data_IF_414043789257
#
_entry.id   IF_414043789257
#
_cell.length_a   1.000
_cell.length_b   1.000
_cell.length_c   1.000
_cell.angle_alpha   90.00
_cell.angle_beta   90.00
_cell.angle_gamma   90.00
#
_symmetry.space_group_name_H-M   'P 1'
#
loop_
_entity.id
_entity.type
_entity.pdbx_description
1 polymer ?
#
# COMPACT_ATOMS: atom_id res chain seq x y z
N UNK A 1 10.57 -12.14 0.79
CA UNK A 1 8.98 -11.66 -0.29
C UNK A 1 7.97 -11.32 0.93
N UNK A 2 7.98 -12.48 1.39
CA UNK A 2 6.96 -12.49 2.40
C UNK A 2 7.00 -11.71 3.75
N UNK A 3 8.83 -11.68 4.02
CA UNK A 3 9.16 -11.03 4.84
C UNK A 3 9.35 -9.87 4.69
N UNK A 4 9.44 -8.75 3.23
CA UNK A 4 9.55 -7.37 3.42
C UNK A 4 8.35 -7.14 3.13
N UNK A 5 7.29 -8.09 3.13
CA UNK A 5 5.76 -7.25 3.00
C UNK A 5 5.39 -7.43 4.82
N UNK A 6 5.39 -8.15 5.28
CA UNK A 6 5.37 -8.32 6.64
C UNK A 6 6.45 -6.65 7.44
N UNK A 7 7.19 -6.92 7.40
CA UNK A 7 8.47 -5.70 7.72
C UNK A 7 7.82 -4.09 7.25
N UNK A 8 7.22 -4.60 6.44
CA UNK A 8 6.52 -3.02 5.74
C UNK A 8 5.21 -2.80 6.38
N UNK A 9 4.49 -3.74 6.52
CA UNK A 9 3.26 -3.61 7.47
C UNK A 9 3.18 -3.50 8.82
N UNK A 10 4.69 -3.92 9.57
CA UNK A 10 4.79 -3.50 10.75
C UNK A 10 5.26 -2.21 11.20
N UNK A 11 5.80 -1.52 10.35
CA UNK A 11 5.74 -0.44 10.03
C UNK A 11 4.97 0.77 9.82
N UNK A 12 4.21 0.44 8.59
CA UNK A 12 2.68 0.66 8.63
C UNK A 12 1.58 0.42 9.78
N UNK A 13 1.39 -0.34 10.75
CA UNK A 13 0.52 -0.46 11.94
C UNK A 13 1.47 0.41 12.89
N UNK A 14 2.72 0.49 12.92
CA UNK A 14 3.47 1.66 13.96
C UNK A 14 3.03 2.77 13.91
N UNK A 15 2.64 3.47 12.53
CA UNK A 15 2.71 4.39 12.22
C UNK A 15 1.36 4.91 12.50
N UNK A 16 0.24 4.39 12.07
CA UNK A 16 -1.31 3.93 12.47
C UNK A 16 -1.00 4.00 13.83
N UNK A 17 -0.59 3.30 15.04
CA UNK A 17 -0.64 3.41 15.81
C UNK A 17 -0.12 4.84 16.88
N UNK A 18 0.88 5.24 16.41
CA UNK A 18 1.84 5.95 17.15
C UNK A 18 1.12 7.57 16.53
N UNK A 19 0.62 7.69 15.22
CA UNK A 19 -0.15 8.99 14.53
C UNK A 19 0.99 10.07 14.78
N UNK A 20 1.99 9.85 14.22
CA UNK A 20 3.10 10.73 14.08
C UNK A 20 2.89 11.69 13.15
N UNK A 21 2.99 13.46 13.77
CA UNK A 21 3.05 14.66 13.20
C UNK A 21 3.94 14.89 12.08
N UNK A 22 3.28 15.39 10.61
CA UNK A 22 4.55 15.17 9.64
C UNK A 22 4.65 14.02 9.05
N UNK A 23 4.17 13.24 9.32
CA UNK A 23 3.88 11.93 8.94
C UNK A 23 2.72 11.52 7.18
N UNK A 24 3.65 11.29 6.20
CA UNK A 24 2.57 10.76 5.12
C UNK A 24 1.37 9.81 5.18
N UNK A 25 2.35 8.53 5.94
CA UNK A 25 1.57 7.96 6.12
C UNK A 25 0.52 7.68 7.35
N UNK A 26 0.47 8.23 8.69
CA UNK A 26 -0.68 8.95 9.40
C UNK A 26 -1.56 9.80 8.51
N UNK A 27 -1.18 10.52 7.40
CA UNK A 27 -2.12 11.25 6.88
C UNK A 27 -3.30 10.26 6.33
N UNK A 28 -2.79 9.48 5.70
CA UNK A 28 -3.49 8.19 4.95
C UNK A 28 -4.15 7.67 5.58
N UNK A 29 -3.71 6.71 7.02
CA UNK A 29 -4.04 6.09 7.79
C UNK A 29 -5.01 6.60 8.90
N UNK A 30 -5.55 8.10 8.51
CA UNK A 30 -6.48 8.57 9.24
C UNK A 30 -7.85 7.96 8.83
N UNK A 31 -8.68 7.78 10.27
CA UNK A 31 -9.86 6.81 9.93
C UNK A 31 -10.79 7.50 9.23
N UNK A 32 -10.79 9.16 9.55
CA UNK A 32 -11.95 10.18 8.36
C UNK A 32 -12.30 9.68 7.23
N UNK A 33 -13.20 9.82 6.96
CA UNK A 33 -13.74 9.80 5.25
C UNK A 33 -12.62 10.29 4.30
N UNK A 34 -11.61 11.14 5.04
CA UNK A 34 -11.13 12.33 4.20
C UNK A 34 -9.60 11.19 3.84
N UNK A 35 -9.12 10.36 4.87
CA UNK A 35 -8.11 9.39 4.77
C UNK A 35 -8.34 8.05 4.02
N UNK A 36 -9.22 7.53 4.11
CA UNK A 36 -9.95 6.81 3.28
C UNK A 36 -10.04 7.31 1.75
N UNK A 37 -10.27 7.84 1.43
CA UNK A 37 -10.33 8.60 0.06
C UNK A 37 -8.77 9.03 -0.01
N UNK A 38 -8.30 9.65 0.61
CA UNK A 38 -6.83 9.79 -0.08
C UNK A 38 -6.36 8.49 -0.52
N UNK A 39 -6.48 7.75 0.10
CA UNK A 39 -5.13 6.18 0.24
C UNK A 39 -6.09 5.46 -1.26
N UNK A 40 -7.44 5.41 -1.61
CA UNK A 40 -8.00 4.56 -2.08
C UNK A 40 -7.37 5.44 -3.60
N UNK A 41 -7.83 6.70 -4.00
CA UNK A 41 -7.29 8.01 -4.79
C UNK A 41 -5.69 7.54 -5.52
N UNK A 42 -4.72 7.25 -4.40
CA UNK A 42 -3.14 7.23 -4.36
C UNK A 42 -3.26 5.50 -5.40
N UNK A 43 -3.85 4.93 -4.69
CA UNK A 43 -3.71 3.38 -5.15
C UNK A 43 -4.25 3.00 -6.35
N UNK A 44 -5.51 4.50 -6.81
CA UNK A 44 -6.05 4.27 -8.22
C UNK A 44 -4.92 5.16 -9.12
N UNK A 45 -4.19 5.98 -8.65
CA UNK A 45 -3.22 6.58 -9.16
C UNK A 45 -2.02 5.88 -9.75
N UNK A 46 -1.63 5.30 -9.01
CA UNK A 46 -0.08 4.19 -9.37
C UNK A 46 -0.63 3.05 -10.40
N UNK A 47 -1.71 2.25 -9.91
CA UNK A 47 -1.84 1.70 -10.91
C UNK A 47 -2.22 1.97 -12.52
N UNK A 48 -2.58 3.15 -12.63
CA UNK A 48 -2.55 4.43 -13.81
C UNK A 48 -1.08 4.36 -14.17
N UNK A 49 -0.54 4.48 -13.77
CA UNK A 49 0.94 4.89 -13.91
C UNK A 49 1.45 3.98 -14.30
N UNK A 50 1.46 2.36 -13.27
CA UNK A 50 2.07 1.46 -13.65
C UNK A 50 1.31 0.39 -14.60
N UNK A 51 0.23 0.91 -15.21
CA UNK A 51 -0.59 0.39 -16.55
C UNK A 51 0.58 1.30 -17.80
N UNK A 52 0.70 2.86 -17.43
CA UNK A 52 1.20 3.69 -18.96
C UNK A 52 2.45 3.17 -18.66
N UNK A 53 3.34 3.11 -17.61
CA UNK A 53 4.48 2.27 -17.63
C UNK A 53 5.27 1.41 -18.86
N UNK A 54 3.63 0.45 -18.26
CA UNK A 54 4.41 -1.28 -18.78
C UNK A 54 3.86 -0.84 -20.43
N UNK A 55 3.15 -0.07 -20.72
CA UNK A 55 3.11 0.27 -22.22
C UNK A 55 3.77 0.81 -22.91
N UNK A 56 4.29 1.73 -21.93
CA UNK A 56 5.63 2.48 -22.90
C UNK A 56 6.83 1.68 -22.81
N UNK A 57 7.31 0.29 -22.31
CA UNK A 57 8.28 -0.35 -22.06
C UNK A 57 9.29 0.01 -20.92
N UNK A 58 8.88 1.50 -19.67
CA UNK A 58 9.92 1.57 -19.24
C UNK A 58 9.78 0.78 -18.24
N UNK A 59 10.96 0.37 -18.30
CA UNK A 59 11.07 -0.62 -16.92
C UNK A 59 11.67 -0.68 -15.11
N UNK A 60 12.27 1.07 -15.42
CA UNK A 60 12.37 1.42 -14.00
C UNK A 60 11.28 2.12 -13.39
N UNK A 61 10.85 2.63 -14.12
CA UNK A 61 8.77 3.45 -13.66
C UNK A 61 7.81 2.24 -13.42
N UNK A 62 8.18 1.21 -14.18
CA UNK A 62 7.29 -0.27 -14.07
C UNK A 62 7.37 -0.78 -12.70
N UNK A 63 8.92 -1.06 -12.21
CA UNK A 63 9.62 -1.08 -10.82
C UNK A 63 9.00 -0.19 -9.51
N UNK A 64 9.17 1.20 -9.50
CA UNK A 64 8.71 2.30 -9.20
C UNK A 64 7.22 2.07 -8.76
N UNK A 65 6.31 2.19 -9.44
CA UNK A 65 4.84 2.54 -9.46
C UNK A 65 4.50 1.04 -8.90
N UNK A 66 4.96 -0.23 -9.52
CA UNK A 66 4.40 -1.18 -8.39
C UNK A 66 4.62 -1.52 -7.17
N UNK A 67 6.37 -0.86 -7.22
CA UNK A 67 6.24 -1.21 -5.12
C UNK A 67 5.08 -0.18 -4.70
N UNK A 68 4.94 1.18 -5.42
CA UNK A 68 4.08 1.98 -4.85
C UNK A 68 2.34 1.60 -4.85
N UNK A 69 2.02 0.92 -6.29
CA UNK A 69 1.09 0.07 -5.41
C UNK A 69 1.01 -0.99 -4.50
N UNK A 70 2.08 -1.65 -4.18
CA UNK A 70 2.41 -2.91 -2.56
C UNK A 70 1.72 -1.53 -1.92
N UNK A 71 2.74 -0.79 -1.62
CA UNK A 71 2.45 0.01 -0.32
C UNK A 71 1.27 0.62 -0.23
N UNK A 72 0.77 1.26 -0.98
CA UNK A 72 -1.25 1.77 -0.51
C UNK A 72 -1.47 0.63 -0.84
N UNK A 73 -1.79 -0.80 -1.19
CA UNK A 73 -2.43 -1.95 -0.62
C UNK A 73 -2.38 -1.99 0.57
N UNK A 74 -1.24 -2.06 0.88
CA UNK A 74 -1.15 -2.49 2.56
C UNK A 74 -1.48 -1.14 3.31
N UNK A 75 -1.51 -0.05 3.38
CA UNK A 75 -2.05 1.13 3.96
C UNK A 75 -3.69 0.89 3.69
N UNK A 76 -4.21 0.32 2.39
CA UNK A 76 -6.17 0.92 3.04
C UNK A 76 -5.98 -1.10 3.47
N UNK A 77 -5.21 -1.99 3.51
CA UNK A 77 -5.28 -3.29 4.52
C UNK A 77 -5.64 -3.21 5.90
N UNK A 78 -4.61 -1.89 6.16
CA UNK A 78 -4.40 -1.37 7.80
C UNK A 78 -5.44 -0.93 8.33
N UNK A 79 -6.11 -0.04 6.79
CA UNK A 79 -7.00 1.22 7.34
C UNK A 79 -8.33 0.01 7.70
N UNK A 80 -8.21 -1.13 7.35
CA UNK A 80 -9.63 -2.24 7.22
C UNK A 80 -9.38 -3.31 8.44
N UNK A 81 -8.41 -2.69 9.42
CA UNK A 81 -7.72 -3.75 10.59
C UNK A 81 -7.81 -5.27 9.97
N UNK A 82 -6.87 -5.56 8.40
CA UNK A 82 -6.91 -6.60 8.35
C UNK A 82 -5.27 -6.87 8.52
N UNK A 83 -5.02 -7.82 8.82
CA UNK A 83 -3.36 -8.18 9.15
C UNK A 83 -2.93 -8.53 7.28
N UNK A 84 -1.43 -8.58 7.62
CA UNK A 84 -0.74 -8.70 6.16
C UNK A 84 -0.57 -10.34 5.78
N UNK A 85 -0.96 -11.47 6.61
CA UNK A 85 -1.26 -12.71 6.97
C UNK A 85 -2.45 -12.63 6.34
N UNK A 86 -3.51 -12.27 6.15
CA UNK A 86 -4.55 -12.53 5.79
C UNK A 86 -4.75 -12.47 4.14
N UNK A 87 -3.76 -11.51 3.36
CA UNK A 87 -3.18 -11.55 2.31
C UNK A 87 -2.42 -12.31 1.97
N UNK A 88 -1.01 -12.83 2.28
CA UNK A 88 -0.53 -13.82 2.51
C UNK A 88 -0.90 -15.23 2.31
N UNK A 89 -2.12 -15.39 2.89
CA UNK A 89 -2.57 -16.94 2.98
C UNK A 89 -3.33 -16.82 1.55
N UNK A 90 -4.22 -16.04 1.38
CA UNK A 90 -4.85 -15.86 -0.21
C UNK A 90 -4.08 -15.81 -1.41
N UNK A 91 -2.98 -14.82 -1.19
CA UNK A 91 -1.94 -14.97 -2.24
C UNK A 91 -1.07 -16.68 -2.31
N UNK A 92 -1.12 -17.65 -1.28
CA UNK A 92 -0.36 -18.80 -1.32
C UNK A 92 -1.40 -19.64 -2.02
N UNK A 93 -2.70 -19.45 -1.62
CA UNK A 93 -3.43 -20.45 -2.44
C UNK A 93 -3.76 -19.89 -4.16
N UNK A 94 -2.81 -19.20 -4.42
CA UNK A 94 -3.07 -18.65 -6.06
C UNK A 94 -1.90 -19.41 -6.25
N UNK A 95 -1.01 -20.14 -5.90
CA UNK A 95 0.36 -20.62 -5.95
C UNK A 95 -0.01 -22.48 -6.76
#
# INVERSE_FOLDING_TARGET
>A
MSDALRELFDVIEDRKERMPEDSYTASLLDHDEKGENAALEKLGEEATEFLLAAKDGDTDELAHEGADIVYHMLVVLAQHDMDVEDLLDELEARR
#
